data_IF_319143277014
#
_entry.id   IF_319143277014
#
_cell.length_a   1.000
_cell.length_b   1.000
_cell.length_c   1.000
_cell.angle_alpha   90.00
_cell.angle_beta   90.00
_cell.angle_gamma   90.00
#
_symmetry.space_group_name_H-M   'P 1'
#
loop_
_entity.id
_entity.type
_entity.pdbx_description
1 polymer ?
#
# COMPACT_ATOMS: atom_id res chain seq x y z
N UNK A 1 17.34 -13.29 7.72
CA UNK A 1 15.67 -13.62 8.44
C UNK A 1 14.87 -12.21 7.90
N UNK A 2 13.70 -12.48 7.92
CA UNK A 2 12.97 -11.60 6.74
C UNK A 2 13.13 -10.46 8.04
N UNK A 3 12.69 -9.02 7.62
CA UNK A 3 12.43 -7.73 8.21
C UNK A 3 10.88 -7.67 8.52
N UNK A 4 11.09 -7.49 9.73
CA UNK A 4 9.51 -7.24 10.80
C UNK A 4 9.17 -5.67 10.90
N UNK A 5 8.02 -5.27 10.50
CA UNK A 5 7.17 -3.97 10.51
C UNK A 5 6.38 -4.51 11.72
N UNK A 6 5.80 -4.35 12.63
CA UNK A 6 5.14 -4.55 13.61
C UNK A 6 4.36 -2.93 14.08
N UNK A 7 2.94 -2.66 14.48
CA UNK A 7 2.27 -1.58 14.53
C UNK A 7 1.47 -1.97 15.63
N UNK A 8 1.09 -1.64 17.22
CA UNK A 8 1.04 -1.70 18.60
C UNK A 8 0.55 -0.85 19.16
N UNK A 9 -1.05 -1.10 19.71
CA UNK A 9 -1.62 -0.11 20.56
C UNK A 9 -2.42 0.83 19.94
N UNK A 10 -2.74 0.92 18.60
CA UNK A 10 -2.92 2.20 17.99
C UNK A 10 -4.46 2.68 18.09
N UNK A 11 -4.71 3.71 19.01
CA UNK A 11 -5.76 4.37 19.21
C UNK A 11 -5.84 5.39 18.47
N UNK A 12 -7.19 5.53 17.80
CA UNK A 12 -7.22 7.01 17.12
C UNK A 12 -8.69 7.73 17.01
N UNK A 13 -8.92 8.84 17.48
CA UNK A 13 -10.25 9.14 17.52
C UNK A 13 -9.96 10.70 17.13
N UNK A 14 -11.40 10.81 16.28
CA UNK A 14 -11.44 12.52 15.84
C UNK A 14 -12.64 12.96 16.13
N UNK A 15 -12.80 14.27 16.55
CA UNK A 15 -13.61 14.73 17.31
C UNK A 15 -14.59 14.18 18.27
N UNK A 16 -13.66 12.92 19.27
CA UNK A 16 -14.55 12.24 20.11
C UNK A 16 -14.51 10.93 19.78
N UNK A 17 -14.96 11.10 18.25
CA UNK A 17 -15.00 9.42 17.75
C UNK A 17 -14.36 8.73 17.47
N UNK A 18 -14.03 7.11 18.25
CA UNK A 18 -12.93 6.59 17.83
C UNK A 18 -13.31 5.48 16.85
N UNK A 19 -12.07 5.69 15.88
CA UNK A 19 -11.94 5.59 14.68
C UNK A 19 -11.29 3.54 14.58
N UNK A 20 -10.00 3.99 15.44
CA UNK A 20 -9.27 3.07 15.67
C UNK A 20 -9.09 2.26 17.00
N UNK A 21 -8.91 1.12 17.66
CA UNK A 21 -9.31 1.02 19.14
C UNK A 21 -8.27 -0.54 18.85
N UNK A 22 -6.91 0.18 19.77
CA UNK A 22 -6.10 -0.98 19.91
C UNK A 22 -5.54 -2.52 18.98
N UNK A 23 -5.32 -1.33 17.79
CA UNK A 23 -5.21 -2.34 16.81
C UNK A 23 -3.35 -3.10 17.18
N UNK A 24 -3.49 -3.98 16.62
CA UNK A 24 -2.02 -4.91 16.55
C UNK A 24 -2.05 -4.87 15.38
N UNK A 25 -0.82 -4.75 13.69
CA UNK A 25 -0.71 -5.38 13.27
C UNK A 25 1.26 -5.72 13.18
N UNK A 26 0.94 -6.85 12.08
CA UNK A 26 2.39 -7.43 12.07
C UNK A 26 2.75 -7.75 10.60
N UNK A 27 3.61 -7.23 10.00
CA UNK A 27 3.97 -7.46 8.27
C UNK A 27 5.38 -7.85 8.31
N UNK A 28 5.57 -9.01 8.02
CA UNK A 28 7.23 -9.34 7.32
C UNK A 28 7.32 -9.35 5.83
N UNK A 29 9.08 -9.11 5.42
CA UNK A 29 9.40 -8.92 4.01
C UNK A 29 8.80 -10.50 3.84
N UNK A 30 8.27 -10.74 2.24
CA UNK A 30 7.71 -11.77 1.83
C UNK A 30 6.30 -12.15 1.81
N UNK A 31 5.79 -10.95 2.67
CA UNK A 31 4.39 -11.12 2.70
C UNK A 31 3.46 -10.10 1.89
N UNK A 32 2.41 -10.55 1.55
CA UNK A 32 1.41 -9.41 1.19
C UNK A 32 -0.15 -9.18 2.12
N UNK A 33 -0.12 -8.21 2.96
CA UNK A 33 -0.91 -8.24 4.15
C UNK A 33 -2.59 -7.32 2.86
N UNK A 34 -3.56 -8.27 3.38
CA UNK A 34 -5.30 -7.47 2.71
C UNK A 34 -5.46 -6.74 3.65
N UNK A 35 -5.87 -5.32 3.62
CA UNK A 35 -6.45 -4.41 4.82
C UNK A 35 -8.24 -4.44 3.69
N UNK A 36 -9.11 -5.20 4.39
CA UNK A 36 -10.56 -5.47 4.01
C UNK A 36 -11.05 -4.52 4.92
N UNK A 37 -11.99 -3.90 5.00
CA UNK A 37 -13.34 -3.19 5.68
C UNK A 37 -14.41 -2.15 4.85
N UNK A 38 -15.46 -1.69 5.79
CA UNK A 38 -16.03 -1.25 4.89
C UNK A 38 -15.49 0.44 4.68
N UNK A 39 -16.06 1.37 3.76
CA UNK A 39 -16.10 2.58 3.58
C UNK A 39 -16.04 3.80 5.08
N UNK A 40 -15.18 4.40 5.37
CA UNK A 40 -14.64 4.83 6.53
C UNK A 40 -14.29 4.25 7.76
N UNK A 41 -13.89 2.37 7.62
CA UNK A 41 -13.94 2.50 9.00
C UNK A 41 -12.15 2.19 9.28
N UNK A 42 -11.92 3.11 8.67
CA UNK A 42 -9.91 3.28 9.11
C UNK A 42 -9.22 2.57 8.40
N UNK A 43 -9.12 2.12 7.48
CA UNK A 43 -8.39 1.01 6.71
C UNK A 43 -7.40 1.99 6.04
N UNK A 44 -7.62 3.63 5.46
CA UNK A 44 -6.44 4.70 5.19
C UNK A 44 -5.76 5.62 6.43
N UNK A 45 -6.55 5.41 7.29
CA UNK A 45 -5.76 5.99 8.68
C UNK A 45 -5.36 5.54 9.30
N UNK A 46 -5.06 4.17 9.28
CA UNK A 46 -4.10 2.91 9.75
C UNK A 46 -3.00 2.79 9.21
N UNK A 47 -3.19 3.17 7.45
CA UNK A 47 -1.81 2.97 6.73
C UNK A 47 -1.37 4.53 7.00
N UNK A 48 -2.12 5.72 6.96
CA UNK A 48 -1.33 7.12 7.24
C UNK A 48 -0.56 7.24 8.47
N UNK A 49 -0.96 6.53 9.64
CA UNK A 49 -0.02 6.51 11.07
C UNK A 49 0.87 5.45 10.59
N UNK A 50 0.15 4.36 9.93
CA UNK A 50 1.60 3.59 10.16
C UNK A 50 2.78 3.88 9.17
N UNK A 51 2.56 4.67 7.93
CA UNK A 51 3.41 5.77 7.39
C UNK A 51 3.83 6.38 8.40
N UNK A 52 3.34 7.70 9.17
CA UNK A 52 3.54 8.72 9.88
C UNK A 52 3.13 9.88 9.69
N UNK A 53 2.21 9.54 8.83
CA UNK A 53 1.83 11.45 8.90
C UNK A 53 0.62 11.45 9.18
N UNK A 54 0.17 11.04 9.60
CA UNK A 54 -1.02 11.24 10.92
C UNK A 54 -0.87 10.65 12.01
N UNK A 55 -1.23 11.45 13.22
CA UNK A 55 -0.60 11.21 14.29
C UNK A 55 -2.05 10.10 14.84
N UNK A 56 -1.24 9.70 15.86
CA UNK A 56 -2.59 8.67 16.87
C UNK A 56 -2.46 8.93 18.28
N UNK A 57 -3.32 8.84 19.26
CA UNK A 57 -3.98 8.97 20.72
C UNK A 57 -2.64 8.32 21.30
N UNK A 58 -2.54 7.05 20.47
CA UNK A 58 -1.59 5.86 21.21
C UNK A 58 -1.15 4.99 20.09
N UNK A 59 -0.02 4.89 19.88
CA UNK A 59 0.82 3.92 18.99
C UNK A 59 2.03 3.34 19.37
N UNK A 60 2.87 2.33 19.24
CA UNK A 60 3.78 2.15 18.82
C UNK A 60 4.12 1.57 17.42
N UNK A 61 4.96 1.97 16.67
CA UNK A 61 5.90 1.14 15.55
C UNK A 61 6.78 0.71 15.39
N UNK A 62 7.66 -0.02 15.15
CA UNK A 62 8.84 -0.89 15.35
C UNK A 62 9.13 -1.54 14.18
N UNK A 63 10.32 -1.19 13.31
CA UNK A 63 10.83 -2.56 12.71
C UNK A 63 12.19 -2.76 13.35
N UNK A 64 12.33 -3.95 13.52
CA UNK A 64 13.31 -5.64 13.94
C UNK A 64 14.31 -4.88 15.22
N UNK A 65 13.19 -4.55 15.92
CA UNK A 65 12.94 -4.13 17.65
C UNK A 65 13.07 -2.73 17.68
N UNK A 66 13.76 -1.74 16.22
CA UNK A 66 13.91 -0.37 16.79
C UNK A 66 12.55 0.58 16.49
N UNK A 67 12.00 1.28 17.52
CA UNK A 67 10.82 1.81 17.25
C UNK A 67 11.21 3.62 16.82
N UNK A 68 9.84 3.52 16.03
CA UNK A 68 9.54 4.62 15.32
C UNK A 68 8.49 5.47 15.41
N UNK A 69 8.63 7.15 15.85
CA UNK A 69 7.74 8.01 15.58
C UNK A 69 6.91 8.72 14.37
N UNK A 70 7.71 8.24 13.24
CA UNK A 70 7.71 9.12 11.91
C UNK A 70 8.77 8.21 11.16
N UNK A 71 8.14 6.91 10.55
CA UNK A 71 8.64 5.96 9.68
C UNK A 71 8.94 6.50 8.55
N UNK A 72 8.50 7.18 7.98
CA UNK A 72 8.45 7.73 6.61
C UNK A 72 10.14 8.60 6.21
N UNK A 73 10.53 9.00 7.57
CA UNK A 73 11.56 9.62 7.86
C UNK A 73 13.04 8.85 7.97
N UNK A 74 12.67 8.05 7.78
CA UNK A 74 13.92 6.30 7.99
C UNK A 74 14.00 6.14 6.33
N UNK A 75 15.43 6.41 5.63
CA UNK A 75 15.32 5.84 4.27
C UNK A 75 15.47 4.65 4.00
N UNK A 76 14.70 4.02 3.08
CA UNK A 76 14.54 2.41 2.82
C UNK A 76 13.67 2.20 4.01
N UNK A 77 12.85 2.47 4.95
CA UNK A 77 12.40 1.51 5.53
C UNK A 77 10.86 1.52 5.25
N UNK A 78 10.03 2.91 4.77
CA UNK A 78 8.42 2.60 4.41
C UNK A 78 8.28 3.40 2.87
N UNK A 79 7.43 2.80 2.35
CA UNK A 79 7.06 3.71 1.23
C UNK A 79 5.50 3.85 1.39
N UNK A 80 4.66 4.71 0.84
CA UNK A 80 3.08 5.11 0.66
C UNK A 80 2.72 5.37 -0.44
N UNK A 81 1.88 4.92 -1.10
CA UNK A 81 0.91 4.95 -1.79
C UNK A 81 -0.33 5.59 -1.81
N UNK A 82 -0.58 6.82 -1.53
CA UNK A 82 -1.70 7.67 -1.35
C UNK A 82 -2.92 6.92 -2.17
N UNK A 83 -4.24 7.53 -2.14
CA UNK A 83 -5.16 7.99 -2.81
C UNK A 83 -5.26 8.50 -3.94
N UNK A 84 -4.75 9.93 -3.76
CA UNK A 84 -4.44 10.55 -4.66
C UNK A 84 -3.18 10.44 -5.43
N UNK A 85 -2.69 11.16 -6.46
CA UNK A 85 -1.93 11.01 -7.44
C UNK A 85 -0.87 11.35 -6.49
N UNK A 86 0.63 11.34 -6.39
CA UNK A 86 1.55 11.89 -5.81
C UNK A 86 2.55 12.66 -6.62
N UNK A 87 2.43 12.18 -8.40
CA UNK A 87 3.66 12.52 -9.12
C UNK A 87 3.28 13.89 -9.36
N UNK A 88 4.78 14.72 -9.68
CA UNK A 88 4.61 16.17 -10.67
C UNK A 88 4.18 16.01 -11.34
N UNK A 89 3.08 16.41 -12.08
CA UNK A 89 2.58 16.43 -13.22
C UNK A 89 4.15 17.28 -14.69
N UNK A 90 3.99 18.32 -13.97
CA UNK A 90 5.05 19.05 -15.25
C UNK A 90 6.66 18.49 -15.16
N UNK A 91 6.89 17.37 -14.42
CA UNK A 91 8.15 16.63 -14.95
C UNK A 91 8.02 15.68 -15.78
N UNK A 92 9.18 15.33 -16.57
CA UNK A 92 8.98 14.26 -17.21
C UNK A 92 9.47 13.04 -16.57
N UNK A 93 8.50 11.61 -17.29
CA UNK A 93 9.09 10.23 -16.44
C UNK A 93 10.08 9.75 -15.96
N UNK A 94 11.33 9.90 -17.46
CA UNK A 94 12.36 9.97 -17.56
C UNK A 94 13.06 10.19 -16.13
N UNK A 95 13.16 12.09 -15.70
CA UNK A 95 13.45 12.56 -14.97
C UNK A 95 13.11 12.18 -13.28
N UNK A 96 11.97 11.87 -13.24
CA UNK A 96 11.26 11.33 -12.12
C UNK A 96 12.02 9.89 -11.94
N UNK A 97 12.06 8.68 -12.72
CA UNK A 97 12.75 7.64 -12.94
C UNK A 97 14.04 7.86 -12.37
N UNK A 98 14.72 8.73 -12.93
CA UNK A 98 16.41 8.60 -12.49
C UNK A 98 16.32 9.24 -11.01
N UNK A 99 15.44 10.28 -10.76
CA UNK A 99 15.67 10.60 -9.42
C UNK A 99 14.81 9.86 -8.60
N UNK A 100 14.28 9.02 -8.52
CA UNK A 100 13.64 7.45 -7.43
C UNK A 100 14.31 6.89 -6.97
N UNK A 101 14.65 6.02 -8.43
CA UNK A 101 15.91 4.95 -8.61
C UNK A 101 17.07 4.98 -8.89
N UNK A 102 17.84 6.07 -9.25
CA UNK A 102 19.02 6.27 -9.84
C UNK A 102 19.23 5.98 -11.54
N UNK A 103 20.13 6.11 -12.39
CA UNK A 103 20.37 6.11 -13.44
C UNK A 103 20.13 4.73 -13.96
N UNK A 104 21.21 4.39 -13.05
CA UNK A 104 21.68 2.86 -13.39
C UNK A 104 20.71 1.60 -13.22
N UNK A 105 19.19 2.03 -12.95
CA UNK A 105 18.50 0.94 -12.39
C UNK A 105 16.72 1.75 -13.76
N UNK A 106 17.09 2.78 -14.14
CA UNK A 106 16.51 2.73 -15.34
C UNK A 106 16.00 2.10 -16.60
N UNK A 107 17.06 1.28 -17.06
CA UNK A 107 17.43 0.37 -18.07
C UNK A 107 16.09 -1.12 -17.49
N UNK A 108 16.24 -1.58 -16.33
CA UNK A 108 15.77 -2.28 -15.80
C UNK A 108 14.26 -2.21 -15.36
N UNK A 109 14.11 -0.78 -14.99
CA UNK A 109 12.51 -0.10 -15.27
C UNK A 109 11.95 -0.51 -16.18
N UNK A 110 12.32 -0.34 -16.99
CA UNK A 110 11.72 0.01 -18.76
C UNK A 110 11.98 -1.21 -18.95
N UNK A 111 11.71 -2.62 -18.43
CA UNK A 111 11.77 -3.52 -18.93
C UNK A 111 10.08 -3.87 -19.03
N UNK A 112 9.87 -2.75 -19.23
CA UNK A 112 7.75 -3.39 -19.46
C UNK A 112 7.30 -2.33 -20.17
N UNK A 113 6.69 -3.07 -21.10
CA UNK A 113 6.01 -2.29 -22.22
C UNK A 113 5.39 -1.05 -22.46
N UNK A 114 4.31 -0.92 -21.35
CA UNK A 114 3.72 0.30 -20.96
C UNK A 114 4.86 1.66 -21.12
N UNK A 115 5.75 1.49 -19.65
CA UNK A 115 7.08 2.22 -19.77
C UNK A 115 7.54 3.01 -20.88
N UNK A 116 7.77 1.64 -21.39
CA UNK A 116 8.79 1.87 -22.62
C UNK A 116 7.99 3.02 -23.90
N UNK A 117 6.36 3.03 -24.32
CA UNK A 117 5.55 3.66 -24.89
C UNK A 117 5.47 5.52 -24.03
N UNK A 118 5.52 5.12 -22.87
CA UNK A 118 5.64 6.37 -22.33
C UNK A 118 7.05 7.49 -22.04
N UNK A 119 7.89 7.14 -22.57
CA UNK A 119 9.50 7.33 -21.99
C UNK A 119 9.22 8.75 -22.73
N UNK A 120 10.16 9.86 -22.32
CA UNK A 120 10.31 10.92 -22.32
C UNK A 120 8.89 11.77 -22.53
N UNK A 121 7.98 11.24 -22.49
CA UNK A 121 6.18 12.00 -21.74
C UNK A 121 6.47 13.05 -20.76
N UNK A 122 5.41 13.93 -20.76
CA UNK A 122 5.45 14.49 -18.91
C UNK A 122 4.13 13.39 -18.05
N UNK A 123 3.91 13.50 -17.09
CA UNK A 123 3.50 12.72 -16.20
C UNK A 123 2.01 13.55 -16.75
N UNK A 124 1.68 15.05 -16.94
CA UNK A 124 0.71 15.44 -16.96
C UNK A 124 -0.44 15.18 -18.58
N UNK A 125 0.96 14.00 -19.19
CA UNK A 125 0.42 13.70 -20.39
C UNK A 125 -0.80 12.60 -20.64
N UNK A 126 0.05 11.60 -19.07
CA UNK A 126 -0.76 10.58 -19.03
C UNK A 126 -1.87 10.14 -18.48
N UNK A 127 -3.31 8.67 -18.84
CA UNK A 127 -4.53 8.77 -18.23
C UNK A 127 -3.97 8.43 -17.24
N UNK A 128 -4.94 8.41 -16.13
CA UNK A 128 -5.50 8.32 -14.52
C UNK A 128 -4.41 6.90 -14.66
N UNK A 129 -5.00 5.55 -15.02
CA UNK A 129 -4.76 4.43 -15.06
C UNK A 129 -3.22 4.37 -15.29
N UNK A 130 -2.69 4.77 -16.23
CA UNK A 130 -1.31 5.13 -16.78
C UNK A 130 -0.57 5.81 -14.99
N UNK A 131 -0.83 6.75 -15.23
CA UNK A 131 -0.27 7.06 -13.88
C UNK A 131 -0.46 6.49 -12.50
N UNK A 132 -1.11 5.93 -12.74
CA UNK A 132 -1.25 4.87 -11.04
C UNK A 132 -0.71 3.69 -11.38
N UNK A 133 -0.52 2.98 -12.39
CA UNK A 133 0.47 1.87 -12.80
C UNK A 133 2.06 2.46 -12.30
N UNK A 134 2.59 3.49 -13.19
CA UNK A 134 3.85 4.12 -12.77
C UNK A 134 4.01 4.49 -11.34
N UNK A 135 3.51 5.12 -10.68
CA UNK A 135 3.45 5.62 -9.23
C UNK A 135 3.43 4.43 -8.23
N UNK A 136 2.93 3.18 -8.58
CA UNK A 136 2.80 1.72 -7.90
C UNK A 136 4.08 0.91 -8.10
N UNK A 137 4.58 0.86 -9.65
CA UNK A 137 5.47 0.03 -9.72
C UNK A 137 7.03 1.27 -9.52
N UNK A 138 7.11 2.14 -9.49
CA UNK A 138 7.69 3.45 -8.85
C UNK A 138 8.70 2.85 -7.35
N UNK A 139 6.68 2.79 -6.60
CA UNK A 139 7.13 2.33 -5.13
C UNK A 139 7.32 0.85 -4.70
N UNK A 140 7.25 -0.06 -5.79
CA UNK A 140 7.78 -1.06 -5.68
C UNK A 140 8.95 -1.44 -6.06
N UNK A 141 9.42 -1.14 -7.23
CA UNK A 141 10.87 -0.83 -7.38
C UNK A 141 11.80 -0.13 -6.55
N UNK A 142 11.13 0.90 -5.70
CA UNK A 142 12.30 1.60 -4.91
C UNK A 142 12.64 0.75 -4.16
N UNK A 143 13.71 1.51 -3.01
CA UNK A 143 14.83 0.87 -1.96
C UNK A 143 13.76 0.88 -0.36
N UNK A 144 12.69 0.91 -0.39
CA UNK A 144 11.71 0.54 0.76
C UNK A 144 11.66 -1.17 1.18
N UNK A 145 12.08 -1.54 2.43
CA UNK A 145 11.72 -2.93 2.57
C UNK A 145 9.96 -3.12 3.26
N UNK A 146 9.04 -2.11 3.12
CA UNK A 146 7.97 -2.02 3.44
C UNK A 146 7.22 -1.21 2.11
N UNK A 147 6.16 -1.25 1.97
CA UNK A 147 5.24 -0.82 1.23
C UNK A 147 3.54 -0.52 0.87
N UNK A 148 2.79 0.52 1.65
CA UNK A 148 1.88 0.42 1.80
C UNK A 148 0.73 1.04 0.52
N UNK A 149 -0.09 0.75 0.11
CA UNK A 149 -0.83 0.79 -0.91
C UNK A 149 -2.17 0.98 -0.69
N UNK A 150 -3.03 2.34 -0.31
CA UNK A 150 -4.10 2.65 -0.65
C UNK A 150 -4.84 2.50 -1.49
N UNK A 151 -5.88 1.87 -1.83
CA UNK A 151 -6.49 1.40 -3.32
C UNK A 151 -5.63 1.92 -4.99
N UNK A 152 -4.83 1.02 -4.49
CA UNK A 152 -3.84 0.78 -5.71
C UNK A 152 -4.70 0.85 -7.12
N UNK A 153 -5.63 -0.50 -7.10
CA UNK A 153 -6.49 -0.44 -8.25
C UNK A 153 -7.81 0.44 -8.54
N UNK A 154 -7.79 1.45 -7.99
CA UNK A 154 -8.52 2.46 -8.23
C UNK A 154 -8.50 3.44 -9.10
N UNK A 155 -9.51 3.36 -10.44
CA UNK A 155 -9.08 4.10 -11.30
C UNK A 155 -8.18 3.45 -12.44
N UNK A 156 -7.57 2.50 -12.40
CA UNK A 156 -7.05 1.27 -13.40
C UNK A 156 -7.72 0.87 -14.15
N UNK A 157 -7.26 0.86 -15.55
CA UNK A 157 -7.78 0.03 -16.70
C UNK A 157 -7.76 -1.28 -16.45
N UNK A 158 -9.04 -1.87 -16.43
CA UNK A 158 -8.77 -3.80 -15.94
C UNK A 158 -7.92 -4.45 -16.83
N UNK A 159 -7.59 -4.05 -17.78
CA UNK A 159 -6.22 -4.67 -18.48
C UNK A 159 -5.35 -4.43 -18.00
N UNK A 160 -4.77 -3.77 -17.29
CA UNK A 160 -3.23 -3.48 -16.02
C UNK A 160 -3.70 -4.04 -14.95
N UNK A 161 -4.78 -4.21 -14.06
CA UNK A 161 -4.55 -4.74 -12.74
C UNK A 161 -4.26 -6.13 -12.88
N UNK A 162 -3.81 -7.17 -13.79
CA UNK A 162 -3.84 -8.20 -13.28
C UNK A 162 -1.95 -8.11 -13.78
N UNK A 163 -1.54 -6.89 -14.47
CA UNK A 163 0.11 -6.87 -14.47
C UNK A 163 0.18 -5.75 -13.33
N UNK A 164 -0.68 -5.43 -12.73
CA UNK A 164 -0.05 -4.53 -11.09
C UNK A 164 -0.24 -5.85 -9.99
N UNK A 165 -0.90 -6.80 -10.22
CA UNK A 165 -0.87 -8.04 -9.01
C UNK A 165 0.34 -8.53 -9.50
N UNK A 166 0.43 -8.45 -10.58
CA UNK A 166 2.22 -9.82 -10.74
C UNK A 166 3.39 -8.72 -10.43
N UNK A 167 2.87 -7.69 -10.19
CA UNK A 167 3.90 -6.49 -9.79
C UNK A 167 4.19 -6.76 -8.15
N UNK A 168 2.80 -6.52 -7.82
CA UNK A 168 3.12 -6.76 -6.20
C UNK A 168 3.32 -8.04 -5.21
N UNK A 169 3.06 -9.07 -6.05
CA UNK A 169 3.06 -10.02 -6.13
C UNK A 169 5.01 -10.48 -5.99
N UNK A 170 5.61 -10.06 -7.48
CA UNK A 170 6.98 -9.97 -7.47
C UNK A 170 7.96 -8.88 -6.93
N UNK A 171 7.34 -8.11 -6.02
CA UNK A 171 7.96 -6.71 -5.14
C UNK A 171 8.01 -7.55 -3.79
N UNK A 172 6.54 -8.49 -3.43
CA UNK A 172 6.64 -8.99 -2.14
C UNK A 172 7.56 -9.87 -1.84
N UNK A 173 8.33 -10.69 -2.64
CA UNK A 173 9.82 -11.78 -2.64
C UNK A 173 10.92 -10.99 -1.78
N UNK A 174 10.88 -10.03 -2.00
CA UNK A 174 11.55 -8.91 -0.87
C UNK A 174 11.46 -8.52 -0.46
N UNK A 175 9.78 -7.85 -0.09
CA UNK A 175 9.11 -6.81 0.74
C UNK A 175 8.17 -7.22 1.35
N UNK A 176 7.69 -6.57 2.37
CA UNK A 176 6.74 -6.55 2.83
C UNK A 176 5.29 -5.55 2.27
N UNK A 177 4.58 -5.69 2.21
CA UNK A 177 3.63 -5.16 1.56
C UNK A 177 1.69 -5.47 2.01
N UNK A 178 1.58 -4.18 2.53
CA UNK A 178 -0.12 -3.50 3.08
C UNK A 178 -0.56 -3.34 2.16
N UNK A 179 -1.69 -3.54 1.72
CA UNK A 179 -2.83 -2.94 0.89
C UNK A 179 -4.34 -2.86 1.23
N UNK A 180 -4.99 -2.16 0.15
CA UNK A 180 -6.35 -1.79 0.80
C UNK A 180 -6.99 -1.53 -0.47
N UNK A 181 -8.18 -2.24 -1.02
CA UNK A 181 -8.70 -1.69 -2.29
C UNK A 181 -10.49 -1.35 -2.15
N UNK A 182 -11.16 -1.15 -3.04
CA UNK A 182 -12.70 -1.44 -2.51
C UNK A 182 -13.14 -2.33 -3.13
N UNK A 183 -12.47 -3.02 -4.26
CA UNK A 183 -12.87 -4.56 -4.80
C UNK A 183 -11.76 -5.25 -4.22
N UNK A 184 -12.75 -5.66 -2.81
CA UNK A 184 -12.24 -6.74 -1.76
C UNK A 184 -11.80 -8.19 -2.69
N UNK A 185 -12.18 -8.03 -4.59
CA UNK A 185 -11.38 -9.88 -5.07
C UNK A 185 -10.41 -9.25 -5.15
N UNK A 186 -9.95 -8.32 -5.45
CA UNK A 186 -8.64 -8.31 -5.94
C UNK A 186 -7.56 -8.04 -4.76
N UNK A 187 -8.16 -7.45 -3.82
CA UNK A 187 -7.47 -7.55 -2.26
C UNK A 187 -7.09 -9.57 -2.03
N UNK A 188 -8.79 -9.99 -2.48
CA UNK A 188 -8.13 -11.67 -1.71
C UNK A 188 -7.14 -12.49 -2.64
N UNK A 189 -7.69 -12.15 -3.94
CA UNK A 189 -6.02 -12.57 -4.97
C UNK A 189 -4.88 -12.42 -4.65
N UNK A 190 -4.49 -11.43 -4.59
CA UNK A 190 -3.08 -10.67 -4.30
C UNK A 190 -2.81 -11.11 -2.75
N UNK A 191 -3.79 -11.03 -1.87
CA UNK A 191 -2.70 -11.07 -0.41
C UNK A 191 -2.77 -12.74 -0.53
N UNK A 192 -1.33 -12.53 0.80
CA UNK A 192 -1.30 -13.58 1.26
C UNK A 192 -2.20 -14.10 2.71
N UNK A 193 -2.23 -12.72 3.36
CA UNK A 193 -3.06 -12.86 4.66
C UNK A 193 -4.55 -11.87 4.39
N UNK A 194 -5.66 -11.76 5.32
CA UNK A 194 -6.51 -11.33 5.11
C UNK A 194 -6.68 -10.74 6.49
N UNK A 195 -7.14 -9.08 6.51
CA UNK A 195 -7.63 -8.64 7.54
C UNK A 195 -8.87 -8.07 7.61
N UNK A 196 -9.55 -7.67 8.20
CA UNK A 196 -10.73 -6.67 8.43
C UNK A 196 -10.45 -5.68 9.15
N UNK A 197 -11.01 -4.29 9.33
CA UNK A 197 -10.68 -3.29 9.74
C UNK A 197 -12.51 -3.78 10.41
N UNK A 198 -12.69 -3.82 11.69
CA UNK A 198 -14.24 -3.53 12.00
C UNK A 198 -14.75 -3.38 12.86
N UNK A 199 -15.39 -1.95 13.45
CA UNK A 199 -15.68 -1.52 14.59
C UNK A 199 -14.59 -0.88 15.44
N UNK A 200 -13.28 -0.37 14.89
CA UNK A 200 -12.19 0.44 14.89
C UNK A 200 -11.38 -0.90 15.46
N UNK A 201 -11.43 -2.16 15.70
CA UNK A 201 -10.77 -3.43 15.55
C UNK A 201 -10.17 -3.96 14.21
N UNK A 202 -8.73 -4.69 14.32
CA UNK A 202 -8.78 -5.59 13.61
C UNK A 202 -8.81 -7.16 13.66
N UNK A 203 -9.46 -7.61 12.91
CA UNK A 203 -9.61 -8.99 13.12
C UNK A 203 -8.79 -9.84 12.05
N UNK A 204 -8.60 -11.02 11.86
CA UNK A 204 -7.88 -12.22 11.31
C UNK A 204 -8.67 -12.70 10.32
N UNK A 205 -8.90 -12.69 8.92
CA UNK A 205 -10.05 -13.47 8.45
C UNK A 205 -9.03 -14.95 7.84
N UNK A 206 -9.96 -16.33 7.75
CA UNK A 206 -9.20 -16.89 7.71
C UNK A 206 -9.71 -17.80 6.42
N UNK A 207 -11.33 -17.30 6.53
CA UNK A 207 -11.79 -17.91 4.95
C UNK A 207 -13.00 -16.74 4.43
N UNK A 208 -13.81 -16.96 3.59
CA UNK A 208 -14.52 -15.91 2.97
C UNK A 208 -16.33 -16.19 4.01
N UNK A 209 -16.43 -17.06 4.27
CA UNK A 209 -17.75 -17.82 5.59
C UNK A 209 -17.15 -16.54 6.45
N UNK A 210 -16.18 -15.62 7.16
CA UNK A 210 -15.95 -14.95 8.10
C UNK A 210 -16.46 -13.53 7.55
N UNK A 211 -15.90 -13.41 6.39
CA UNK A 211 -16.82 -12.17 5.40
C UNK A 211 -18.04 -12.18 5.33
N UNK A 212 -18.62 -12.90 5.09
CA UNK A 212 -20.04 -13.02 5.14
C UNK A 212 -20.67 -12.69 6.37
N UNK A 213 -20.15 -13.25 7.74
CA UNK A 213 -20.55 -13.46 8.95
C UNK A 213 -20.81 -11.83 9.51
N UNK A 214 -19.55 -11.15 9.00
CA UNK A 214 -19.36 -9.64 9.00
C UNK A 214 -20.20 -8.67 8.41
N UNK A 215 -20.93 -9.55 7.52
CA UNK A 215 -21.51 -8.73 6.23
C UNK A 215 -20.75 -7.54 5.49
N UNK A 216 -19.78 -8.22 5.25
CA UNK A 216 -18.91 -7.36 4.53
C UNK A 216 -18.79 -7.70 3.02
N UNK A 217 -19.76 -9.38 2.39
CA UNK A 217 -19.40 -9.53 1.46
C UNK A 217 -21.21 -9.73 1.31
N UNK A 218 -21.99 -9.76 0.12
CA UNK A 218 -23.18 -10.46 0.11
C UNK A 218 -22.78 -12.10 -0.32
N UNK A 219 -24.40 -12.83 0.79
CA UNK A 219 -24.83 -13.80 0.88
C UNK A 219 -24.98 -14.14 -0.80
N UNK A 220 -24.17 -15.53 -1.23
CA UNK A 220 -24.31 -16.31 -2.45
C UNK A 220 -25.38 -16.46 -2.73
#
# INVERSE_FOLDING_TARGET
MPDVLEIDSVIKSYNGNQVLTDIYLKCETGHIIGLLGRNGSGKSTLLKILFGTVSADRKFIKSNGKVYNKPYKETGLIAYLPQDNFLPYNLKIETIIEAYLGKENVASFLDDALLVKLWGQKVSTLSGGELRYLEIKLLLEGHSKFVLLDEPFNGVAPVLIDSLKDLIRKAALTKGVILTDHDYRNVLDVANTWHMVFDGAIKKINNLDELYRYGYIPDL
#
